data_IF_152754296949
#
_entry.id   IF_152754296949
#
_cell.length_a   1.000
_cell.length_b   1.000
_cell.length_c   1.000
_cell.angle_alpha   90.00
_cell.angle_beta   90.00
_cell.angle_gamma   90.00
#
_symmetry.space_group_name_H-M   'P 1'
#
loop_
_entity.id
_entity.type
_entity.pdbx_description
1 polymer ?
#
# COMPACT_ATOMS: atom_id res chain seq x y z
N UNK A 1 -2.37 -3.73 11.09
CA UNK A 1 -1.17 -3.03 10.68
C UNK A 1 -1.73 -1.30 10.77
N UNK A 2 -1.90 -0.77 9.25
CA UNK A 2 -1.94 0.14 9.33
C UNK A 2 -3.02 1.40 10.59
N UNK A 3 -4.66 0.50 10.26
CA UNK A 3 -4.95 1.40 11.29
C UNK A 3 -4.97 0.97 12.70
N UNK A 4 -3.60 0.20 12.74
CA UNK A 4 -3.36 0.31 14.71
C UNK A 4 -1.99 1.50 14.19
N UNK A 5 -1.65 1.36 12.82
CA UNK A 5 -0.27 2.61 13.10
C UNK A 5 -0.60 4.10 12.69
N UNK A 6 -1.71 3.99 12.54
CA UNK A 6 -2.20 5.66 12.18
C UNK A 6 -3.65 5.84 12.37
N UNK A 7 -4.24 6.50 13.12
CA UNK A 7 -5.27 6.98 13.67
C UNK A 7 -6.35 7.19 12.82
N UNK A 8 -5.52 7.83 11.37
CA UNK A 8 -6.52 8.64 10.43
C UNK A 8 -7.19 7.40 9.24
N UNK A 9 -6.75 6.12 9.72
CA UNK A 9 -7.88 5.02 9.17
C UNK A 9 -8.60 4.17 10.05
N UNK A 10 -8.92 4.62 11.54
CA UNK A 10 -10.01 4.68 12.26
C UNK A 10 -10.94 5.45 12.02
N UNK A 11 -12.68 4.84 11.44
CA UNK A 11 -13.65 5.49 11.67
C UNK A 11 -14.11 6.56 12.51
N UNK A 12 -14.26 7.94 12.40
CA UNK A 12 -14.29 9.08 13.65
C UNK A 12 -16.01 8.92 13.49
N UNK A 13 -16.71 9.42 14.37
CA UNK A 13 -18.16 10.09 14.26
C UNK A 13 -17.74 11.39 14.20
N UNK A 14 -18.59 11.93 13.32
CA UNK A 14 -18.39 13.63 12.65
C UNK A 14 -19.30 14.28 13.97
N UNK A 15 -19.38 15.47 14.19
CA UNK A 15 -20.14 16.41 15.21
C UNK A 15 -22.10 16.12 14.94
N UNK A 16 -22.03 15.66 14.00
CA UNK A 16 -23.86 15.53 13.81
C UNK A 16 -24.19 13.80 14.01
N UNK A 17 -22.94 12.84 14.54
CA UNK A 17 -23.04 11.72 14.69
C UNK A 17 -23.07 10.34 13.85
N UNK A 18 -22.88 10.85 12.80
CA UNK A 18 -22.51 9.58 11.55
C UNK A 18 -21.07 9.63 11.62
N UNK A 19 -20.73 8.47 11.37
CA UNK A 19 -19.86 7.81 10.90
C UNK A 19 -19.09 8.23 9.69
N UNK A 20 -17.89 8.22 9.64
CA UNK A 20 -17.17 9.16 8.38
C UNK A 20 -16.35 7.81 7.58
N UNK A 21 -16.11 8.27 6.87
CA UNK A 21 -15.02 6.99 5.63
C UNK A 21 -14.12 6.39 6.50
N UNK A 22 -14.91 4.95 6.29
CA UNK A 22 -13.97 4.00 6.63
C UNK A 22 -13.23 3.90 6.09
N UNK A 23 -11.60 3.20 7.20
CA UNK A 23 -10.28 2.55 6.94
C UNK A 23 -10.58 2.00 5.51
N UNK A 24 -11.07 0.82 5.09
CA UNK A 24 -11.16 -0.14 4.39
C UNK A 24 -11.23 0.73 2.57
N UNK A 25 -12.36 1.53 3.01
CA UNK A 25 -12.60 2.80 1.62
C UNK A 25 -11.39 3.30 1.41
N UNK A 26 -10.75 4.61 2.65
CA UNK A 26 -9.21 5.09 2.56
C UNK A 26 -8.41 4.22 1.52
N UNK A 27 -8.03 2.96 2.57
CA UNK A 27 -6.98 2.38 1.94
C UNK A 27 -6.81 2.03 0.62
N UNK A 28 -8.31 1.25 0.29
CA UNK A 28 -8.51 0.72 -1.45
C UNK A 28 -8.30 1.92 -1.88
N UNK A 29 -9.17 3.30 -1.96
CA UNK A 29 -9.10 4.32 -2.81
C UNK A 29 -7.16 4.82 -3.29
N UNK A 30 -6.14 4.65 -2.02
CA UNK A 30 -4.68 4.75 -2.33
C UNK A 30 -3.94 2.93 -2.90
N UNK A 31 -4.64 1.99 -2.78
CA UNK A 31 -4.01 1.05 -3.54
C UNK A 31 -4.45 1.04 -4.54
N UNK A 32 -5.63 1.62 -4.76
CA UNK A 32 -5.81 1.79 -6.54
C UNK A 32 -5.12 2.51 -7.40
N UNK A 33 -4.99 4.06 -6.56
CA UNK A 33 -3.61 4.75 -7.52
C UNK A 33 -2.83 4.66 -7.66
N UNK A 34 -2.17 3.46 -6.68
CA UNK A 34 -0.98 2.99 -6.95
C UNK A 34 -0.44 1.62 -7.50
N UNK A 35 -1.82 0.44 -7.69
CA UNK A 35 -1.64 -0.41 -8.78
C UNK A 35 -2.48 -0.07 -10.20
N UNK A 36 -2.94 1.59 -10.46
CA UNK A 36 -3.35 1.74 -11.66
C UNK A 36 -2.75 2.81 -12.27
N UNK A 37 -2.10 3.48 -11.38
CA UNK A 37 -1.76 4.60 -12.03
C UNK A 37 -2.59 5.86 -11.84
N UNK A 38 -3.89 5.51 -11.76
CA UNK A 38 -5.28 6.73 -11.78
C UNK A 38 -4.97 7.74 -10.69
N UNK A 39 -5.54 8.56 -11.54
CA UNK A 39 -5.93 10.11 -11.11
C UNK A 39 -6.96 9.81 -9.83
N UNK A 40 -6.49 10.95 -9.03
CA UNK A 40 -7.66 11.46 -7.64
C UNK A 40 -8.87 11.11 -8.15
N UNK A 41 -8.90 11.87 -9.00
CA UNK A 41 -10.75 12.29 -9.25
C UNK A 41 -11.50 10.97 -9.74
N UNK A 42 -10.60 10.04 -10.29
CA UNK A 42 -11.41 9.03 -10.97
C UNK A 42 -11.63 7.80 -9.65
N UNK A 43 -10.95 8.20 -8.44
CA UNK A 43 -10.93 6.92 -7.51
C UNK A 43 -12.44 7.12 -6.92
N UNK A 44 -12.90 8.51 -7.22
CA UNK A 44 -14.68 8.77 -6.63
C UNK A 44 -15.61 7.80 -7.17
N UNK A 45 -15.47 7.61 -8.33
CA UNK A 45 -16.46 6.55 -8.92
C UNK A 45 -16.59 5.09 -8.44
N UNK A 46 -15.67 4.65 -7.84
CA UNK A 46 -15.65 3.31 -7.09
C UNK A 46 -15.77 3.19 -6.09
N UNK A 47 -14.71 4.67 -5.09
CA UNK A 47 -14.78 3.95 -3.61
C UNK A 47 -15.57 5.58 -2.70
N UNK A 48 -16.16 6.09 -3.82
CA UNK A 48 -16.70 7.62 -3.27
C UNK A 48 -16.30 8.40 -2.24
N UNK A 49 -15.54 8.29 -2.54
CA UNK A 49 -14.34 9.47 -1.78
C UNK A 49 -13.75 10.37 -2.63
N UNK A 50 -13.75 12.24 -2.23
CA UNK A 50 -13.63 12.71 -2.87
C UNK A 50 -11.76 12.95 -3.29
N UNK A 51 -11.36 13.86 -4.34
CA UNK A 51 -10.35 13.61 -4.73
C UNK A 51 -9.24 14.10 -3.29
N UNK A 52 -9.77 15.17 -2.79
CA UNK A 52 -8.21 15.75 -1.45
C UNK A 52 -8.30 14.34 -0.63
N UNK A 53 -9.48 13.42 -0.32
CA UNK A 53 -9.35 12.40 0.70
C UNK A 53 -8.42 11.63 0.13
N UNK A 54 -8.81 11.12 -1.15
CA UNK A 54 -8.02 10.06 -1.77
C UNK A 54 -6.60 10.03 -1.54
N UNK A 55 -5.89 11.59 -2.17
CA UNK A 55 -4.47 12.24 -2.53
C UNK A 55 -3.63 12.08 -0.88
N UNK A 56 -4.71 12.37 0.02
CA UNK A 56 -4.36 12.32 1.76
C UNK A 56 -4.12 10.59 2.15
N UNK A 57 -5.16 9.83 2.43
CA UNK A 57 -5.35 8.45 1.81
C UNK A 57 -3.92 7.70 1.83
N UNK A 58 -3.60 8.43 0.03
CA UNK A 58 -2.79 7.84 -0.25
C UNK A 58 -1.07 8.27 0.44
N UNK A 59 -1.18 9.42 0.23
CA UNK A 59 -0.07 10.05 1.30
C UNK A 59 -0.09 9.03 2.60
N UNK A 60 -0.52 9.48 3.56
CA UNK A 60 -0.80 8.78 4.86
C UNK A 60 -0.25 7.12 4.87
N UNK A 61 -1.31 6.14 3.53
CA UNK A 61 -0.73 5.06 3.49
C UNK A 61 0.60 4.43 3.07
N UNK A 62 1.30 5.49 2.33
CA UNK A 62 2.50 4.93 1.74
C UNK A 62 3.61 5.26 2.88
N UNK A 63 3.42 6.21 4.16
CA UNK A 63 4.24 6.71 4.85
C UNK A 63 3.61 5.89 6.39
N UNK A 64 2.32 5.06 6.17
CA UNK A 64 1.90 3.98 7.05
C UNK A 64 3.22 2.67 6.49
N UNK A 65 2.99 2.47 5.29
CA UNK A 65 3.55 1.44 5.08
C UNK A 65 5.11 1.46 4.87
N UNK A 66 5.59 2.50 4.49
CA UNK A 66 7.66 2.68 4.95
C UNK A 66 7.41 2.63 6.70
N UNK A 67 6.28 3.20 7.51
CA UNK A 67 6.87 3.01 8.72
C UNK A 67 6.75 2.47 9.56
N UNK A 68 5.83 1.09 9.09
CA UNK A 68 5.37 -0.71 9.51
C UNK A 68 6.65 -1.25 8.73
N UNK A 69 6.96 -0.96 7.45
CA UNK A 69 7.87 -2.33 6.86
C UNK A 69 9.14 -1.74 6.72
N UNK A 70 9.51 -0.02 6.70
CA UNK A 70 10.92 -0.16 6.23
C UNK A 70 11.74 -0.27 6.60
N UNK A 71 12.12 -0.55 7.84
CA UNK A 71 13.65 -1.12 8.69
C UNK A 71 13.48 -2.60 7.91
N UNK A 72 12.49 -3.45 7.92
CA UNK A 72 12.65 -4.89 7.23
C UNK A 72 13.22 -4.89 5.26
N UNK A 73 12.50 -3.61 4.51
CA UNK A 73 12.78 -3.97 3.26
C UNK A 73 13.47 -2.84 2.82
N UNK A 74 13.69 -1.46 3.62
CA UNK A 74 14.72 -0.47 3.36
C UNK A 74 16.13 -0.52 3.37
N UNK A 75 16.67 -1.87 4.43
CA UNK A 75 17.48 -1.67 4.84
C UNK A 75 18.42 -2.82 3.57
N UNK A 76 19.44 -2.52 3.65
CA UNK A 76 20.66 -3.91 2.71
C UNK A 76 19.87 -4.87 2.92
N UNK A 77 20.13 -5.99 1.74
CA UNK A 77 19.70 -6.80 1.98
C UNK A 77 20.65 -8.07 2.64
N UNK A 78 20.15 -9.44 3.81
CA UNK A 78 21.59 -10.15 4.07
C UNK A 78 21.56 -11.44 2.96
N UNK A 79 22.54 -12.14 3.36
CA UNK A 79 22.47 -13.40 2.79
C UNK A 79 21.25 -14.16 2.84
N UNK A 80 20.61 -14.16 4.32
CA UNK A 80 19.43 -15.17 4.43
C UNK A 80 18.10 -14.14 3.11
N UNK A 81 18.27 -12.78 3.29
CA UNK A 81 17.18 -12.56 2.43
C UNK A 81 17.40 -12.60 0.82
N UNK A 82 18.87 -12.97 0.19
CA UNK A 82 18.81 -13.45 -1.07
C UNK A 82 18.38 -14.56 -1.28
N UNK A 83 19.11 -15.01 -0.03
CA UNK A 83 18.95 -16.97 -0.11
C UNK A 83 17.26 -17.11 -0.57
N UNK A 84 16.55 -16.75 0.40
CA UNK A 84 15.31 -16.90 0.60
C UNK A 84 14.12 -16.05 -1.13
N UNK A 85 14.70 -14.65 -0.96
CA UNK A 85 14.38 -14.50 -3.09
C UNK A 85 14.68 -15.77 -3.63
N UNK A 86 15.72 -16.02 -3.95
CA UNK A 86 16.45 -16.96 -4.90
C UNK A 86 15.43 -18.24 -4.77
N UNK A 87 15.54 -18.71 -3.92
CA UNK A 87 14.24 -20.07 -3.67
C UNK A 87 13.32 -19.58 -3.78
N UNK A 88 12.34 -18.55 -3.67
CA UNK A 88 11.25 -18.61 -4.10
C UNK A 88 11.25 -18.29 -5.26
N UNK A 89 11.81 -17.23 -6.14
CA UNK A 89 12.11 -17.38 -7.62
C UNK A 89 12.13 -18.52 -8.51
N UNK A 90 12.73 -19.43 -7.87
CA UNK A 90 13.20 -21.00 -8.17
C UNK A 90 12.04 -21.63 -8.51
N UNK A 91 11.31 -21.72 -7.19
CA UNK A 91 10.11 -22.04 -7.38
C UNK A 91 8.96 -21.76 -8.24
N UNK A 92 9.23 -20.78 -8.22
CA UNK A 92 8.22 -19.83 -9.35
C UNK A 92 8.60 -19.95 -10.87
N UNK A 93 9.44 -20.39 -11.33
CA UNK A 93 9.91 -20.72 -12.70
C UNK A 93 10.98 -19.69 -13.08
N UNK A 94 11.35 -18.94 -12.35
CA UNK A 94 12.60 -17.89 -12.53
C UNK A 94 13.96 -17.50 -11.37
N UNK A 95 15.06 -18.88 -12.04
CA UNK A 95 16.22 -19.13 -11.71
C UNK A 95 17.19 -17.74 -11.92
N UNK A 96 17.96 -17.04 -10.84
CA UNK A 96 18.59 -15.98 -11.07
C UNK A 96 17.98 -14.52 -10.68
N UNK A 97 17.04 -14.35 -9.93
CA UNK A 97 16.09 -13.18 -10.62
C UNK A 97 16.73 -12.16 -9.51
N UNK A 98 17.93 -12.17 -8.71
CA UNK A 98 18.39 -10.53 -7.58
C UNK A 98 18.76 -9.62 -8.93
N UNK A 99 17.45 -8.59 -8.55
CA UNK A 99 17.42 -7.74 -9.87
C UNK A 99 17.14 -7.56 -10.99
N UNK A 100 16.38 -8.63 -11.31
CA UNK A 100 16.13 -8.63 -12.62
C UNK A 100 13.92 -8.11 -12.27
N UNK A 101 14.03 -6.85 -13.38
CA UNK A 101 13.11 -6.58 -13.54
C UNK A 101 11.97 -6.85 -14.72
N UNK A 102 12.80 -7.79 -16.02
CA UNK A 102 12.95 -8.02 -17.06
C UNK A 102 12.12 -9.34 -17.18
N UNK A 103 11.76 -10.00 -16.29
CA UNK A 103 11.13 -11.32 -15.88
C UNK A 103 9.47 -11.27 -16.32
N UNK A 104 9.03 -10.56 -17.06
CA UNK A 104 7.50 -10.30 -17.34
C UNK A 104 7.59 -10.90 -19.15
N UNK A 105 7.61 -12.24 -18.91
CA UNK A 105 7.33 -12.73 -20.26
C UNK A 105 6.21 -14.13 -19.73
#
# INVERSE_FOLDING_TARGET
AIQQYDDYFVPKIDTVGFTGLSGLQKITAAIRMLAYGMPADVVDEYVRIGESTTIESLKKFCLGIIGIHGEEYLRLPTEADISRLLREGEKRGFPGMLGSLDCMH
#
